data_IF_891550052441
#
_entry.id   IF_891550052441
#
_cell.length_a   1.000
_cell.length_b   1.000
_cell.length_c   1.000
_cell.angle_alpha   90.00
_cell.angle_beta   90.00
_cell.angle_gamma   90.00
#
_symmetry.space_group_name_H-M   'P 1'
#
loop_
_entity.id
_entity.type
_entity.pdbx_description
1 polymer ?
#
# COMPACT_ATOMS: atom_id res chain seq x y z
N UNK A 1 17.78 -43.10 -31.66
CA UNK A 1 17.26 -41.61 -30.94
C UNK A 1 17.57 -41.65 -29.45
N UNK A 2 18.28 -40.40 -28.97
CA UNK A 2 18.85 -40.56 -27.92
C UNK A 2 17.01 -39.90 -26.69
N UNK A 3 17.18 -40.67 -26.00
CA UNK A 3 15.91 -39.97 -25.35
C UNK A 3 16.45 -38.67 -24.60
N UNK A 4 15.81 -37.45 -25.40
CA UNK A 4 15.81 -35.88 -24.85
C UNK A 4 15.34 -36.07 -23.19
N UNK A 5 16.53 -35.60 -22.30
CA UNK A 5 15.91 -35.55 -20.96
C UNK A 5 14.70 -34.12 -20.94
N UNK A 6 13.99 -34.61 -19.44
CA UNK A 6 12.66 -33.36 -19.70
C UNK A 6 13.11 -31.82 -19.26
N UNK A 7 14.53 -32.17 -18.64
CA UNK A 7 15.03 -30.43 -18.66
C UNK A 7 15.30 -29.73 -19.86
N UNK A 8 16.00 -30.58 -20.84
CA UNK A 8 16.18 -30.61 -22.06
C UNK A 8 14.63 -30.40 -23.13
N UNK A 9 14.23 -30.86 -22.55
CA UNK A 9 12.66 -30.47 -23.56
C UNK A 9 12.43 -29.00 -22.98
N UNK A 10 12.30 -28.87 -22.10
CA UNK A 10 11.66 -27.72 -21.26
C UNK A 10 12.52 -26.53 -21.70
N UNK A 11 14.01 -26.52 -21.42
CA UNK A 11 14.26 -25.61 -21.85
C UNK A 11 14.35 -25.42 -23.55
N UNK A 12 14.30 -25.89 -24.45
CA UNK A 12 13.43 -25.64 -25.92
C UNK A 12 12.73 -25.05 -26.20
N UNK A 13 11.93 -25.46 -24.75
CA UNK A 13 9.89 -24.36 -24.78
C UNK A 13 10.80 -22.93 -24.14
N UNK A 14 11.30 -23.19 -23.92
CA UNK A 14 11.83 -21.34 -22.98
C UNK A 14 12.43 -20.92 -24.19
N UNK A 15 13.24 -21.72 -24.80
CA UNK A 15 14.29 -20.78 -26.26
C UNK A 15 13.05 -20.21 -27.67
N UNK A 16 12.12 -21.16 -27.60
CA UNK A 16 11.12 -20.49 -28.63
C UNK A 16 10.34 -19.67 -27.99
N UNK A 17 9.93 -19.84 -26.69
CA UNK A 17 9.34 -18.60 -26.09
C UNK A 17 9.94 -17.14 -26.29
N UNK A 18 11.17 -17.65 -25.71
CA UNK A 18 12.45 -16.00 -25.49
C UNK A 18 12.19 -15.98 -26.98
N UNK A 19 12.02 -16.33 -28.33
CA UNK A 19 12.12 -16.08 -29.60
C UNK A 19 10.55 -15.48 -29.67
N UNK A 20 9.58 -15.77 -29.35
CA UNK A 20 8.28 -15.14 -29.11
C UNK A 20 8.71 -13.55 -28.82
N UNK A 21 9.04 -13.46 -27.05
CA UNK A 21 8.91 -12.38 -26.66
C UNK A 21 9.92 -10.85 -27.22
N UNK A 22 10.38 -11.15 -28.75
CA UNK A 22 11.48 -10.66 -29.61
C UNK A 22 10.47 -9.93 -30.71
N UNK A 23 9.36 -10.60 -30.79
CA UNK A 23 8.68 -10.11 -31.77
C UNK A 23 8.44 -8.94 -32.06
N UNK A 24 7.87 -8.09 -33.44
CA UNK A 24 7.19 -7.09 -33.61
C UNK A 24 5.82 -7.19 -33.17
N UNK A 25 5.28 -7.75 -33.40
CA UNK A 25 3.61 -7.88 -33.20
C UNK A 25 3.42 -8.15 -31.28
N UNK A 26 2.72 -6.95 -30.52
CA UNK A 26 2.77 -7.50 -29.09
C UNK A 26 1.93 -8.32 -28.18
N UNK A 27 1.17 -9.07 -29.06
CA UNK A 27 0.05 -10.24 -29.20
C UNK A 27 1.33 -11.65 -28.66
N UNK A 28 2.60 -11.47 -29.75
CA UNK A 28 3.83 -12.72 -30.15
C UNK A 28 4.37 -12.63 -28.54
N UNK A 29 4.39 -11.37 -28.21
CA UNK A 29 5.69 -10.95 -26.88
C UNK A 29 4.76 -11.50 -25.82
N UNK A 30 3.59 -10.77 -25.42
CA UNK A 30 2.81 -11.04 -24.19
C UNK A 30 2.28 -12.60 -24.70
N UNK A 31 2.05 -13.64 -25.72
CA UNK A 31 2.00 -14.49 -25.68
C UNK A 31 2.84 -15.63 -24.97
N UNK A 32 4.11 -15.21 -25.48
CA UNK A 32 5.74 -16.19 -25.12
C UNK A 32 6.04 -15.93 -23.95
N UNK A 33 5.82 -14.56 -22.90
CA UNK A 33 6.05 -14.37 -21.64
C UNK A 33 4.86 -15.26 -20.94
N UNK A 34 3.70 -14.78 -20.98
CA UNK A 34 3.02 -15.88 -20.69
C UNK A 34 3.03 -17.31 -20.68
N UNK A 35 3.40 -17.63 -21.55
CA UNK A 35 4.20 -19.49 -21.45
C UNK A 35 5.30 -19.45 -20.37
N UNK A 36 6.04 -18.18 -20.44
CA UNK A 36 7.02 -18.49 -19.37
C UNK A 36 6.72 -18.00 -17.94
N UNK A 37 5.90 -17.31 -18.17
CA UNK A 37 4.99 -17.42 -16.77
C UNK A 37 4.65 -18.89 -15.86
N UNK A 38 3.94 -19.35 -16.91
CA UNK A 38 3.41 -20.43 -16.16
C UNK A 38 4.67 -21.93 -16.18
N UNK A 39 5.51 -21.76 -17.05
CA UNK A 39 6.85 -22.80 -16.70
C UNK A 39 7.41 -22.40 -15.74
N UNK A 40 7.79 -21.05 -15.24
CA UNK A 40 8.25 -20.71 -14.09
C UNK A 40 7.61 -20.64 -13.10
N UNK A 41 6.22 -21.02 -13.36
CA UNK A 41 5.94 -20.98 -11.75
C UNK A 41 5.49 -22.79 -11.50
N UNK A 42 5.46 -23.28 -12.52
CA UNK A 42 5.39 -24.96 -12.13
C UNK A 42 6.68 -25.56 -12.44
N UNK A 43 7.62 -25.61 -12.82
CA UNK A 43 8.50 -26.26 -13.22
C UNK A 43 9.72 -25.41 -12.25
N UNK A 44 9.61 -24.98 -10.66
CA UNK A 44 10.06 -24.81 -9.62
C UNK A 44 11.73 -25.48 -9.48
N UNK A 45 11.40 -27.15 -9.96
CA UNK A 45 12.66 -28.05 -9.61
C UNK A 45 13.92 -27.20 -10.61
N UNK A 46 12.95 -26.63 -11.60
CA UNK A 46 14.41 -26.04 -12.87
C UNK A 46 14.31 -24.68 -12.73
N UNK A 47 13.95 -23.97 -12.10
CA UNK A 47 13.84 -22.01 -12.27
C UNK A 47 15.55 -21.90 -11.68
N UNK A 48 16.58 -22.70 -11.27
CA UNK A 48 18.33 -22.36 -11.24
C UNK A 48 18.20 -22.48 -12.79
N UNK A 49 18.11 -23.62 -13.55
CA UNK A 49 18.66 -23.05 -14.62
C UNK A 49 18.02 -22.22 -16.10
N UNK A 50 16.84 -22.29 -15.81
CA UNK A 50 15.68 -21.53 -16.65
C UNK A 50 15.85 -19.49 -16.38
N UNK A 51 15.78 -19.47 -14.80
CA UNK A 51 15.75 -18.46 -15.00
C UNK A 51 16.67 -17.03 -15.43
N UNK A 52 18.14 -17.64 -14.96
CA UNK A 52 19.20 -16.85 -15.51
C UNK A 52 19.38 -16.50 -17.22
N UNK A 53 18.70 -17.56 -17.74
CA UNK A 53 18.33 -17.42 -18.79
C UNK A 53 17.30 -16.92 -19.47
N UNK A 54 16.22 -16.41 -18.78
CA UNK A 54 15.02 -15.79 -19.28
C UNK A 54 14.75 -14.45 -18.37
N UNK A 55 15.70 -14.41 -17.78
CA UNK A 55 15.60 -13.16 -16.91
C UNK A 55 15.51 -11.86 -17.86
N UNK A 56 16.92 -11.69 -18.57
CA UNK A 56 17.36 -10.74 -19.13
C UNK A 56 16.18 -9.59 -20.55
N UNK A 57 15.33 -10.97 -20.76
CA UNK A 57 14.17 -10.58 -21.52
C UNK A 57 13.14 -10.30 -20.86
N UNK A 58 12.69 -11.13 -19.85
CA UNK A 58 11.71 -11.06 -18.88
C UNK A 58 11.98 -9.14 -18.20
N UNK A 59 13.30 -8.81 -18.21
CA UNK A 59 13.44 -7.21 -17.24
C UNK A 59 13.15 -6.41 -18.48
N UNK A 60 13.81 -6.39 -19.63
CA UNK A 60 13.36 -5.41 -20.82
C UNK A 60 12.16 -5.37 -21.36
N UNK A 61 11.10 -6.33 -21.15
CA UNK A 61 9.50 -6.27 -21.26
C UNK A 61 8.98 -5.74 -20.28
N UNK A 62 9.37 -5.35 -18.84
CA UNK A 62 8.68 -4.18 -17.94
C UNK A 62 8.59 -2.95 -18.34
N UNK A 63 9.65 -2.91 -19.45
CA UNK A 63 9.55 -1.12 -20.26
C UNK A 63 9.04 -1.58 -21.76
N UNK A 64 8.59 -2.39 -21.95
CA UNK A 64 7.99 -2.79 -23.13
C UNK A 64 6.89 -1.56 -23.20
N UNK A 65 6.37 -0.95 -24.93
CA UNK A 65 5.65 0.48 -25.07
C UNK A 65 3.81 -0.31 -25.00
N UNK A 66 3.86 -1.76 -24.78
CA UNK A 66 2.26 -2.42 -24.15
C UNK A 66 2.61 -2.32 -23.16
N UNK A 67 1.24 -1.77 -22.16
CA UNK A 67 1.01 -1.99 -21.27
C UNK A 67 0.77 -3.27 -20.47
N UNK A 68 0.01 -4.54 -21.42
CA UNK A 68 -0.33 -5.52 -21.24
C UNK A 68 0.79 -6.32 -20.96
N UNK A 69 2.22 -5.97 -21.95
CA UNK A 69 2.89 -6.92 -22.51
C UNK A 69 3.92 -6.35 -21.05
N UNK A 70 4.29 -5.22 -20.60
CA UNK A 70 5.04 -4.72 -19.62
C UNK A 70 4.33 -6.00 -18.26
N UNK A 71 3.23 -5.45 -17.77
CA UNK A 71 1.80 -6.65 -16.84
C UNK A 71 2.37 -7.80 -16.87
N UNK A 72 2.31 -8.56 -18.06
CA UNK A 72 2.51 -10.24 -18.20
C UNK A 72 4.11 -10.12 -17.47
N UNK A 73 5.26 -9.02 -18.28
CA UNK A 73 6.14 -9.35 -17.58
C UNK A 73 6.56 -9.46 -16.23
N UNK A 74 5.99 -8.32 -16.04
CA UNK A 74 5.95 -8.63 -14.00
C UNK A 74 5.52 -9.54 -13.71
N UNK A 75 4.14 -10.53 -13.99
CA UNK A 75 3.66 -11.20 -13.41
C UNK A 75 4.73 -12.67 -13.64
N UNK A 76 5.21 -12.45 -14.79
CA UNK A 76 5.99 -13.70 -15.05
C UNK A 76 7.24 -13.65 -13.59
N UNK A 77 7.74 -13.00 -13.33
CA UNK A 77 8.35 -12.66 -12.17
C UNK A 77 7.93 -12.77 -10.95
N UNK A 78 6.62 -12.45 -10.44
CA UNK A 78 6.48 -12.72 -9.08
C UNK A 78 6.46 -14.63 -8.62
N UNK A 79 6.18 -15.58 -9.29
CA UNK A 79 6.37 -16.84 -8.34
C UNK A 79 7.93 -17.25 -8.47
N UNK A 80 8.55 -16.47 -9.10
CA UNK A 80 10.32 -16.48 -8.54
C UNK A 80 11.29 -15.35 -8.12
N UNK A 81 10.29 -14.58 -7.44
CA UNK A 81 10.74 -14.04 -7.00
C UNK A 81 11.12 -13.90 -5.57
N UNK A 82 11.05 -15.55 -4.90
CA UNK A 82 12.25 -15.53 -3.91
C UNK A 82 13.52 -15.77 -4.71
N UNK A 83 13.77 -16.38 -5.45
CA UNK A 83 14.77 -16.57 -6.14
C UNK A 83 15.39 -15.70 -6.59
N UNK A 84 15.44 -14.52 -7.35
CA UNK A 84 15.43 -13.62 -7.45
C UNK A 84 16.41 -12.70 -6.39
N UNK A 85 15.85 -12.61 -4.91
CA UNK A 85 16.23 -12.25 -3.51
C UNK A 85 17.41 -12.85 -2.89
N UNK A 86 17.18 -14.18 -2.99
CA UNK A 86 18.34 -15.61 -2.54
C UNK A 86 19.49 -15.87 -3.41
N UNK A 87 19.57 -16.13 -4.76
CA UNK A 87 20.37 -16.43 -5.59
C UNK A 87 21.48 -15.51 -5.62
N UNK A 88 22.52 -15.69 -4.82
CA UNK A 88 23.74 -14.89 -5.24
C UNK A 88 23.97 -13.90 -6.80
N UNK A 89 23.85 -15.35 -7.78
CA UNK A 89 23.79 -14.76 -8.96
C UNK A 89 23.34 -13.66 -9.26
N UNK A 90 22.00 -13.56 -9.03
CA UNK A 90 20.17 -12.60 -9.20
C UNK A 90 20.36 -11.34 -8.55
N UNK A 91 20.94 -11.56 -7.09
CA UNK A 91 20.80 -10.55 -6.48
C UNK A 91 20.69 -9.37 -6.79
N UNK A 92 22.26 -9.52 -7.27
CA UNK A 92 23.03 -7.75 -7.87
C UNK A 92 21.75 -7.33 -8.80
N UNK A 93 20.64 -8.24 -9.17
CA UNK A 93 19.55 -7.27 -10.44
C UNK A 93 18.51 -6.55 -9.72
N UNK A 94 18.48 -6.89 -8.02
CA UNK A 94 17.28 -6.73 -7.47
C UNK A 94 16.98 -5.21 -7.36
N UNK A 95 18.14 -4.26 -7.15
CA UNK A 95 18.40 -3.06 -6.97
C UNK A 95 17.03 -2.12 -7.98
N UNK A 96 18.05 -2.99 -9.08
CA UNK A 96 17.60 -1.76 -10.73
C UNK A 96 16.46 -2.46 -10.86
N UNK A 97 16.09 -3.28 -10.51
CA UNK A 97 14.68 -3.98 -10.77
C UNK A 97 13.69 -3.07 -10.26
N UNK A 98 13.60 -2.53 -8.77
CA UNK A 98 13.01 -2.07 -7.96
C UNK A 98 13.09 -0.36 -7.98
N UNK A 99 14.60 0.10 -8.98
CA UNK A 99 13.81 1.54 -9.38
C UNK A 99 13.52 1.06 -10.43
N UNK A 100 13.27 0.64 -11.27
CA UNK A 100 12.43 0.34 -12.14
C UNK A 100 10.74 -0.03 -12.07
N UNK A 101 10.57 -0.71 -10.95
CA UNK A 101 9.45 -0.92 -10.52
C UNK A 101 8.51 0.59 -9.77
N UNK A 102 9.59 1.04 -9.09
CA UNK A 102 9.43 2.44 -8.87
C UNK A 102 9.10 3.75 -9.36
N UNK A 103 9.82 3.52 -10.30
CA UNK A 103 9.23 4.82 -12.12
C UNK A 103 7.75 3.84 -12.37
N UNK A 104 7.71 2.72 -13.00
CA UNK A 104 6.36 2.35 -13.18
C UNK A 104 5.71 2.45 -12.19
N UNK A 105 5.75 2.34 -11.16
CA UNK A 105 4.71 2.58 -10.09
C UNK A 105 3.98 4.60 -10.19
N UNK A 106 4.66 5.21 -10.42
CA UNK A 106 4.67 6.38 -10.39
C UNK A 106 3.99 7.43 -11.77
N UNK A 107 4.74 6.63 -12.82
CA UNK A 107 4.48 7.03 -14.10
C UNK A 107 2.72 6.33 -14.50
N UNK A 108 2.50 5.66 -14.21
CA UNK A 108 1.05 4.69 -14.31
C UNK A 108 -0.16 5.32 -13.72
N UNK A 109 -0.80 5.39 -14.45
CA UNK A 109 -2.62 5.60 -14.46
C UNK A 109 -3.39 4.23 -13.63
N UNK A 110 -3.94 4.98 -12.71
CA UNK A 110 -4.72 4.00 -11.64
C UNK A 110 -5.47 2.83 -11.87
N UNK A 111 -5.78 3.26 -13.59
CA UNK A 111 -7.09 2.37 -13.66
C UNK A 111 -6.37 1.37 -15.11
N UNK A 112 -5.11 1.54 -15.28
CA UNK A 112 -4.73 0.43 -16.03
C UNK A 112 -4.67 -0.72 -15.16
N UNK A 113 -5.40 -2.17 -15.83
CA UNK A 113 -5.04 -3.62 -15.00
C UNK A 113 -3.41 -3.91 -15.24
N UNK A 114 -2.70 -3.02 -15.31
CA UNK A 114 -0.85 -3.41 -15.32
C UNK A 114 -0.30 -3.03 -14.33
N UNK A 115 -1.17 -2.02 -13.51
CA UNK A 115 -0.30 -1.98 -11.96
C UNK A 115 -0.72 -2.96 -11.13
N UNK A 116 -1.15 -4.22 -11.34
CA UNK A 116 -1.53 -4.79 -10.48
C UNK A 116 -0.69 -6.35 -10.32
N UNK A 117 0.41 -6.14 -10.95
CA UNK A 117 1.51 -7.08 -11.46
C UNK A 117 2.67 -6.37 -10.74
N UNK A 118 2.81 -5.22 -10.96
CA UNK A 118 3.98 -4.16 -10.94
C UNK A 118 4.00 -3.91 -9.29
N UNK A 119 2.86 -3.50 -8.40
CA UNK A 119 2.57 -3.49 -6.99
C UNK A 119 2.55 -5.12 -6.48
N UNK A 120 2.43 -6.10 -6.84
CA UNK A 120 2.73 -7.33 -6.61
C UNK A 120 3.70 -7.90 -6.56
N UNK A 121 5.10 -7.69 -7.42
CA UNK A 121 6.14 -7.80 -7.50
C UNK A 121 6.78 -7.48 -6.80
N UNK A 122 6.47 -5.93 -6.59
CA UNK A 122 7.31 -5.10 -5.36
C UNK A 122 7.03 -5.83 -4.15
N UNK A 123 6.18 -5.98 -3.57
CA UNK A 123 5.74 -6.61 -2.71
C UNK A 123 6.16 -7.69 -2.65
N UNK A 124 6.29 -8.87 -3.68
CA UNK A 124 6.99 -10.04 -3.46
C UNK A 124 8.73 -9.47 -3.46
N UNK A 125 9.34 -8.90 -3.39
CA UNK A 125 10.29 -8.47 -3.42
C UNK A 125 11.01 -8.32 -2.36
N UNK A 126 10.00 -6.99 -1.53
CA UNK A 126 10.49 -6.18 -0.40
C UNK A 126 10.20 -6.80 0.67
N UNK A 127 8.87 -7.60 0.90
CA UNK A 127 8.20 -7.97 1.79
C UNK A 127 9.33 -9.74 2.04
N UNK A 128 10.11 -10.29 1.23
CA UNK A 128 10.99 -11.61 0.97
C UNK A 128 11.38 -11.57 2.68
N UNK A 129 11.75 -12.35 3.45
CA UNK A 129 13.17 -12.33 5.01
C UNK A 129 14.50 -11.73 4.41
N UNK A 130 14.82 -12.57 3.42
CA UNK A 130 16.13 -12.20 3.41
C UNK A 130 16.29 -10.83 1.95
N UNK A 131 15.24 -10.37 2.05
CA UNK A 131 15.34 -8.89 0.68
C UNK A 131 16.13 -8.13 1.92
N UNK A 132 17.09 -7.24 1.45
CA UNK A 132 17.98 -5.82 2.38
C UNK A 132 16.99 -4.62 1.35
N UNK A 133 16.70 -4.80 0.80
CA UNK A 133 16.45 -3.82 -0.42
C UNK A 133 15.01 -2.36 0.76
N UNK A 134 14.84 -3.36 1.55
CA UNK A 134 13.83 -2.50 2.12
C UNK A 134 14.91 -1.16 3.03
N UNK A 135 15.79 -1.24 3.17
CA UNK A 135 16.90 -0.88 4.00
C UNK A 135 18.06 -0.29 3.65
N UNK A 136 17.76 0.04 1.84
CA UNK A 136 19.18 0.59 1.27
C UNK A 136 17.80 1.14 0.15
N UNK A 137 17.13 1.89 0.63
CA UNK A 137 16.10 2.77 -0.16
C UNK A 137 17.07 4.44 -0.31
N UNK A 138 17.23 4.80 -1.41
CA UNK A 138 18.08 5.98 -2.36
C UNK A 138 16.77 7.22 -1.38
N UNK A 139 16.02 6.87 -0.69
CA UNK A 139 15.05 8.31 -0.65
C UNK A 139 14.35 7.89 0.87
N UNK A 140 13.99 9.01 1.64
CA UNK A 140 13.55 8.54 3.07
C UNK A 140 12.16 7.69 2.90
N UNK A 141 12.02 7.03 3.60
CA UNK A 141 11.11 5.63 3.67
C UNK A 141 9.09 6.65 3.27
N UNK A 142 9.14 7.94 4.07
CA UNK A 142 7.86 8.67 3.85
C UNK A 142 7.69 9.59 3.11
N UNK A 143 9.33 9.67 2.36
CA UNK A 143 8.88 10.15 0.58
C UNK A 143 8.70 9.24 -0.21
N UNK A 144 8.97 7.84 -0.07
CA UNK A 144 8.59 6.84 -1.11
C UNK A 144 7.19 6.50 -1.20
N UNK A 145 6.17 6.63 0.67
CA UNK A 145 4.91 6.04 0.41
C UNK A 145 4.17 6.18 -0.36
N UNK A 146 4.27 8.25 -0.88
CA UNK A 146 3.75 9.09 -1.63
C UNK A 146 2.72 7.59 -2.51
N UNK A 147 4.31 7.21 -3.18
CA UNK A 147 3.73 6.40 -4.76
C UNK A 147 2.88 5.40 -4.10
N UNK A 148 2.72 4.72 -3.28
CA UNK A 148 1.93 3.74 -2.61
C UNK A 148 0.58 4.37 -2.37
N UNK A 149 0.30 5.14 -2.38
CA UNK A 149 -1.49 5.99 -1.68
C UNK A 149 -2.51 5.44 -3.15
N UNK A 150 -2.24 5.50 -4.56
CA UNK A 150 -2.66 4.94 -5.22
C UNK A 150 -3.67 3.89 -4.97
N UNK A 151 -2.75 3.06 -5.11
CA UNK A 151 -2.97 1.39 -4.96
C UNK A 151 -3.78 1.05 -3.21
N UNK A 152 -3.29 1.89 -2.48
CA UNK A 152 -4.54 1.80 -1.55
C UNK A 152 -6.06 1.93 -2.11
N UNK A 153 -6.27 2.07 -2.72
CA UNK A 153 -7.58 2.27 -2.86
C UNK A 153 -8.08 1.74 -4.06
N UNK A 154 -7.00 0.72 -4.61
CA UNK A 154 -7.27 -0.18 -6.07
C UNK A 154 -8.91 -1.30 -5.57
N UNK A 155 -9.35 -1.42 -7.07
CA UNK A 155 -10.31 -2.31 -7.42
C UNK A 155 -10.17 -3.74 -6.43
N UNK A 156 -8.44 -4.32 -6.67
CA UNK A 156 -8.46 -5.68 -6.33
C UNK A 156 -8.10 -5.92 -4.96
N UNK A 157 -8.75 -6.36 -3.81
CA UNK A 157 -8.28 -6.32 -3.05
C UNK A 157 -6.69 -7.33 -2.43
N UNK A 158 -6.22 -8.24 -3.40
CA UNK A 158 -4.93 -8.33 -2.96
C UNK A 158 -3.66 -7.54 -3.42
N UNK A 159 -4.22 -6.27 -4.31
CA UNK A 159 -3.28 -5.18 -4.61
C UNK A 159 -3.16 -4.19 -3.17
N UNK A 160 -4.62 -4.08 -2.35
CA UNK A 160 -4.88 -2.78 -1.67
C UNK A 160 -3.70 -3.63 -0.30
N UNK A 161 -3.94 -5.31 0.07
CA UNK A 161 -3.29 -6.14 0.88
C UNK A 161 -1.58 -5.46 0.67
N UNK A 162 -0.68 -5.72 -0.34
CA UNK A 162 0.25 -5.79 -1.07
C UNK A 162 1.22 -4.74 -1.04
N UNK A 163 0.16 -3.57 -1.12
CA UNK A 163 0.45 -2.08 -0.69
C UNK A 163 0.43 -2.21 0.57
N UNK A 164 -0.33 -2.35 1.46
CA UNK A 164 0.34 -2.58 2.74
C UNK A 164 1.26 -3.27 3.81
N UNK A 165 1.68 -4.41 2.86
CA UNK A 165 2.30 -5.02 3.40
C UNK A 165 3.04 -4.26 2.72
N UNK A 166 3.85 -3.84 2.02
CA UNK A 166 5.01 -3.02 1.62
C UNK A 166 5.11 -1.85 2.15
N UNK A 167 4.15 -1.28 2.67
CA UNK A 167 4.17 -0.20 3.68
C UNK A 167 5.08 -0.46 4.91
N UNK A 168 4.14 -1.73 5.39
CA UNK A 168 4.61 -1.76 6.69
C UNK A 168 5.93 -2.50 6.56
N UNK A 169 6.26 -3.31 5.63
CA UNK A 169 8.24 -3.62 5.48
C UNK A 169 8.67 -2.43 5.30
N UNK A 170 8.25 -1.20 4.56
CA UNK A 170 9.33 -0.09 4.51
C UNK A 170 9.50 0.68 5.93
N UNK A 171 8.12 0.74 6.24
CA UNK A 171 8.26 1.54 8.11
C UNK A 171 9.43 0.47 9.19
N UNK A 172 8.85 -1.15 9.05
CA UNK A 172 9.39 -1.91 9.94
C UNK A 172 11.20 -1.66 9.89
N UNK A 173 11.48 -1.63 8.65
CA UNK A 173 12.95 -1.54 8.28
C UNK A 173 13.67 -0.95 9.12
N UNK A 174 13.10 0.42 9.42
CA UNK A 174 13.81 1.66 10.09
C UNK A 174 13.18 2.16 11.63
N UNK A 175 14.13 2.60 13.01
CA UNK A 175 14.10 2.73 13.48
C UNK A 175 13.39 3.92 13.74
N UNK A 176 13.80 5.03 13.15
CA UNK A 176 12.57 6.24 13.10
C UNK A 176 12.64 6.47 11.68
N UNK A 177 11.35 7.28 11.59
CA UNK A 177 10.91 8.21 10.23
C UNK A 177 11.05 9.65 10.29
N UNK A 178 11.86 9.95 9.13
CA UNK A 178 12.26 11.30 9.61
C UNK A 178 11.47 11.73 7.95
N UNK A 179 10.61 12.95 8.40
CA UNK A 179 9.61 13.60 7.53
C UNK A 179 8.93 14.69 8.00
N UNK A 180 8.43 15.74 7.41
CA UNK A 180 7.44 16.50 7.50
C UNK A 180 6.36 16.74 8.22
N UNK A 181 5.77 16.95 8.96
CA UNK A 181 4.67 17.46 9.68
C UNK A 181 3.18 16.90 8.21
N UNK A 182 3.42 17.79 7.24
CA UNK A 182 2.94 17.55 6.26
C UNK A 182 2.44 16.21 5.89
N UNK A 183 4.06 15.24 5.66
CA UNK A 183 4.01 14.25 4.71
C UNK A 183 3.64 13.08 6.03
N UNK A 184 3.71 13.39 7.18
CA UNK A 184 3.78 12.50 8.34
C UNK A 184 1.80 12.41 8.21
N UNK A 185 1.00 13.65 8.42
CA UNK A 185 -0.52 14.16 8.43
C UNK A 185 -1.28 13.31 7.10
N UNK A 186 -0.83 13.24 6.13
CA UNK A 186 -0.75 12.83 4.59
C UNK A 186 -0.93 11.51 4.53
N UNK A 187 0.42 10.87 5.51
CA UNK A 187 0.56 9.16 5.56
C UNK A 187 -0.96 8.51 6.10
N UNK A 188 -0.82 9.00 7.54
CA UNK A 188 -1.57 8.85 8.60
C UNK A 188 -3.26 9.17 7.97
N UNK A 189 -3.67 10.31 7.21
CA UNK A 189 -4.83 10.19 6.39
C UNK A 189 -5.23 9.45 5.69
N UNK A 190 -4.41 8.84 4.85
CA UNK A 190 -4.76 7.77 3.72
C UNK A 190 -4.86 6.01 4.76
N UNK A 191 -4.11 5.99 5.51
CA UNK A 191 -4.39 4.98 6.42
C UNK A 191 -5.94 4.87 6.91
N UNK A 192 -5.77 5.96 8.08
CA UNK A 192 -6.87 6.05 8.39
C UNK A 192 -8.32 5.68 7.54
N UNK A 193 -8.14 6.65 6.66
CA UNK A 193 -9.04 6.71 5.71
C UNK A 193 -9.44 5.10 5.14
N UNK A 194 -8.56 4.66 5.16
CA UNK A 194 -8.87 2.83 4.73
C UNK A 194 -9.26 2.28 5.23
N UNK A 195 -9.05 2.09 6.81
CA UNK A 195 -9.10 1.49 8.12
C UNK A 195 -11.28 1.95 7.85
N UNK A 196 -11.77 3.27 7.51
CA UNK A 196 -12.72 3.37 6.98
C UNK A 196 -14.10 2.37 6.69
N UNK A 197 -13.28 2.33 5.09
CA UNK A 197 -13.95 1.48 3.67
C UNK A 197 -13.37 0.51 3.44
N UNK A 198 -12.32 -0.27 3.97
CA UNK A 198 -12.00 -1.50 3.89
C UNK A 198 -12.94 -2.91 4.29
N UNK A 199 -13.01 -3.49 3.74
CA UNK A 199 -14.00 -4.27 4.10
C UNK A 199 -13.51 -6.10 3.92
N UNK A 200 -12.58 -5.95 3.42
CA UNK A 200 -11.53 -7.34 3.98
C UNK A 200 -10.86 -7.44 5.56
N UNK A 201 -11.59 -8.54 6.20
CA UNK A 201 -10.49 -8.67 7.22
C UNK A 201 -9.05 -8.52 7.23
N UNK A 202 -7.67 -9.03 6.58
CA UNK A 202 -6.58 -9.34 6.53
C UNK A 202 -5.95 -8.23 6.20
N UNK A 203 -7.17 -7.09 5.41
CA UNK A 203 -6.47 -6.42 4.69
C UNK A 203 -7.03 -4.51 6.08
N UNK A 204 -7.57 -4.94 7.32
CA UNK A 204 -8.06 -4.47 8.31
C UNK A 204 -6.45 -5.07 9.13
N UNK A 205 -6.82 -5.97 9.30
CA UNK A 205 -5.18 -5.95 10.50
C UNK A 205 -3.92 -5.73 9.85
N UNK A 206 -3.69 -5.88 8.57
CA UNK A 206 -2.45 -4.74 8.21
C UNK A 206 -2.45 -3.64 8.15
N UNK A 207 -3.65 -2.88 8.24
CA UNK A 207 -4.10 -1.43 8.79
C UNK A 207 -3.60 -0.93 9.95
N UNK A 208 -3.63 -1.71 11.23
CA UNK A 208 -3.53 -1.51 12.28
C UNK A 208 -2.37 -1.87 12.10
N UNK A 209 -1.61 -2.55 11.45
CA UNK A 209 0.20 -2.59 11.42
C UNK A 209 0.65 -1.57 10.71
N UNK A 210 0.39 -1.19 9.72
CA UNK A 210 1.37 -0.49 9.35
C UNK A 210 1.04 0.69 9.95
N UNK A 211 -0.30 1.44 11.29
CA UNK A 211 -0.24 2.69 11.58
C UNK A 211 0.37 2.41 12.57
N UNK A 212 0.13 1.10 13.53
CA UNK A 212 1.51 1.08 15.15
C UNK A 212 2.99 1.68 14.51
N UNK A 213 3.01 0.31 13.10
CA UNK A 213 4.70 0.64 12.67
C UNK A 213 4.96 1.87 12.73
N UNK A 214 3.84 2.75 12.09
CA UNK A 214 4.21 4.41 11.85
C UNK A 214 4.66 5.18 13.44
N UNK A 215 3.47 4.98 13.72
CA UNK A 215 3.57 5.97 15.22
C UNK A 215 4.36 5.49 16.04
N UNK A 216 4.92 4.16 16.33
CA UNK A 216 6.08 3.90 17.11
C UNK A 216 7.84 4.54 16.45
N UNK A 217 7.48 5.12 15.67
CA UNK A 217 8.75 5.80 15.18
C UNK A 217 8.89 7.12 14.49
N UNK A 218 8.08 7.70 14.69
CA UNK A 218 7.76 9.07 14.37
C UNK A 218 8.23 9.67 15.81
N UNK A 219 8.97 11.19 15.64
CA UNK A 219 9.32 11.66 16.77
C UNK A 219 7.72 12.76 17.68
N UNK A 220 7.74 12.58 18.91
CA UNK A 220 6.40 12.81 19.45
C UNK A 220 6.12 14.25 19.09
N UNK A 221 6.83 15.12 18.98
CA UNK A 221 6.17 16.41 18.49
C UNK A 221 5.58 16.62 17.23
N UNK A 222 6.72 15.79 16.11
CA UNK A 222 5.90 16.24 15.09
C UNK A 222 4.52 14.97 15.01
N UNK A 223 4.39 14.21 15.80
CA UNK A 223 3.19 13.32 16.16
C UNK A 223 2.15 14.39 16.27
N UNK A 224 2.60 14.76 17.57
CA UNK A 224 1.57 15.88 18.25
C UNK A 224 1.15 16.88 17.13
N UNK A 225 1.72 17.88 16.34
CA UNK A 225 1.71 18.24 15.34
C UNK A 225 0.60 18.16 14.22
N UNK A 226 1.28 16.96 13.80
CA UNK A 226 0.17 16.31 12.88
C UNK A 226 -1.12 15.73 13.24
N UNK A 227 -1.42 15.40 14.37
CA UNK A 227 -2.43 14.72 14.58
C UNK A 227 -3.57 15.89 15.58
N UNK A 228 -3.01 15.98 16.41
CA UNK A 228 -3.97 17.04 17.45
C UNK A 228 -4.85 17.83 16.75
N UNK A 229 -4.59 18.93 15.52
CA UNK A 229 -5.48 19.26 14.57
C UNK A 229 -7.03 18.57 14.13
N UNK A 230 -6.20 17.29 13.66
CA UNK A 230 -7.16 16.98 12.98
C UNK A 230 -8.47 15.28 13.71
N UNK A 231 -8.16 15.27 15.33
CA UNK A 231 -8.47 13.91 15.51
C UNK A 231 -10.03 14.16 16.02
N UNK A 232 -10.76 15.62 16.36
CA UNK A 232 -11.92 15.64 16.28
C UNK A 232 -12.59 15.48 14.85
N UNK A 233 -12.17 15.81 13.47
CA UNK A 233 -12.62 15.08 12.08
C UNK A 233 -12.24 13.54 12.21
N UNK A 234 -11.69 12.73 12.46
CA UNK A 234 -11.17 11.60 12.82
C UNK A 234 -12.50 10.85 13.47
N UNK A 235 -12.95 11.56 14.35
CA UNK A 235 -13.87 11.31 15.51
C UNK A 235 -15.04 11.04 14.89
N UNK A 236 -15.31 12.17 14.15
CA UNK A 236 -16.39 12.29 13.10
C UNK A 236 -16.86 11.48 11.96
N UNK A 237 -15.51 10.88 11.78
CA UNK A 237 -16.09 9.94 10.14
C UNK A 237 -16.16 8.46 10.79
N UNK A 238 -15.52 8.08 12.36
CA UNK A 238 -15.50 6.66 12.47
C UNK A 238 -17.17 7.00 13.18
N UNK A 239 -17.91 8.26 13.55
CA UNK A 239 -19.22 8.26 13.93
C UNK A 239 -19.89 8.04 12.83
N UNK A 240 -19.58 8.47 11.55
CA UNK A 240 -21.01 8.44 10.43
C UNK A 240 -21.88 7.93 10.52
N UNK A 241 -22.96 8.13 10.16
CA UNK A 241 -24.08 6.61 10.00
C UNK A 241 -23.97 5.90 8.51
N UNK A 242 -23.78 4.39 8.89
CA UNK A 242 -22.85 3.56 7.83
C UNK A 242 -23.85 3.82 6.68
N UNK A 243 -24.94 3.55 6.27
CA UNK A 243 -25.89 3.83 5.26
C UNK A 243 -25.73 5.71 4.62
N UNK A 244 -24.83 6.13 5.02
CA UNK A 244 -24.90 7.67 4.19
C UNK A 244 -23.53 8.13 4.25
N UNK A 245 -23.22 8.24 2.94
CA UNK A 245 -21.80 8.17 2.67
C UNK A 245 -20.99 9.51 2.76
N UNK A 246 -19.76 9.19 2.67
CA UNK A 246 -18.63 10.06 3.21
C UNK A 246 -19.01 11.39 2.41
N UNK A 247 -18.87 12.71 3.18
CA UNK A 247 -18.68 13.77 2.29
C UNK A 247 -17.08 13.90 1.72
N UNK A 248 -17.10 13.81 0.23
CA UNK A 248 -15.73 13.31 -0.77
C UNK A 248 -14.78 15.27 -0.06
N UNK A 249 -15.43 16.18 0.61
CA UNK A 249 -14.45 16.90 0.86
C UNK A 249 -13.64 16.59 2.19
N UNK A 250 -14.24 16.10 3.05
CA UNK A 250 -13.02 15.77 4.08
C UNK A 250 -12.25 14.12 3.82
N UNK A 251 -12.81 13.14 2.56
CA UNK A 251 -11.64 12.32 2.58
C UNK A 251 -10.49 12.92 1.73
N UNK A 252 -9.44 12.39 1.73
CA UNK A 252 -8.12 12.81 0.26
C UNK A 252 -8.90 12.18 -0.34
N UNK A 253 -9.02 12.63 -1.43
CA UNK A 253 -8.55 12.39 -3.53
C UNK A 253 -6.90 12.14 -3.29
N UNK A 254 -6.71 10.93 -4.43
CA UNK A 254 -5.46 10.81 -4.77
C UNK A 254 -5.87 11.70 -6.13
N UNK A 255 -5.13 13.29 -6.46
CA UNK A 255 -4.96 13.98 -7.59
C UNK A 255 -4.67 13.29 -8.73
N UNK A 256 -5.51 13.13 -9.83
CA UNK A 256 -4.88 12.92 -11.43
C UNK A 256 -3.85 13.85 -11.85
N UNK A 257 -2.81 12.66 -12.05
CA UNK A 257 -1.95 13.59 -13.01
C UNK A 257 -2.91 14.22 -13.77
N UNK A 258 -2.72 15.19 -14.36
CA UNK A 258 -4.08 15.87 -15.71
C UNK A 258 -2.84 14.75 -17.27
N UNK A 259 -3.68 14.03 -17.86
CA UNK A 259 -3.74 13.40 -18.86
C UNK A 259 -4.99 12.99 -19.33
N UNK A 260 -5.77 13.68 -20.38
CA UNK A 260 -6.85 13.51 -21.09
C UNK A 260 -8.20 12.37 -21.01
N UNK A 261 -9.13 12.87 -21.66
CA UNK A 261 -9.82 11.91 -21.67
C UNK A 261 -10.49 10.53 -21.77
N UNK A 262 -10.05 9.70 -20.72
CA UNK A 262 -9.81 8.55 -20.88
C UNK A 262 -10.26 7.80 -18.90
N UNK A 263 -10.98 6.48 -18.51
CA UNK A 263 -11.96 6.38 -17.68
C UNK A 263 -11.21 6.86 -16.39
N UNK A 264 -10.95 7.98 -16.01
CA UNK A 264 -10.99 8.76 -14.87
C UNK A 264 -12.42 8.92 -14.19
N UNK A 265 -13.65 9.04 -15.31
CA UNK A 265 -14.55 8.62 -14.37
C UNK A 265 -15.03 8.35 -13.69
N UNK A 266 -14.56 7.37 -13.66
CA UNK A 266 -15.22 5.74 -13.04
C UNK A 266 -14.47 6.01 -11.27
N UNK A 267 -13.87 6.59 -10.45
CA UNK A 267 -13.70 6.62 -9.17
C UNK A 267 -14.01 8.12 -8.74
N UNK A 268 -13.89 8.80 -9.94
CA UNK A 268 -14.52 10.16 -9.80
C UNK A 268 -15.77 10.13 -9.59
N UNK A 269 -16.39 9.85 -8.55
CA UNK A 269 -17.62 9.53 -8.28
C UNK A 269 -18.13 8.67 -7.43
N UNK A 270 -17.50 7.73 -7.34
CA UNK A 270 -17.96 6.77 -6.57
C UNK A 270 -17.96 7.39 -4.76
N UNK A 271 -18.98 6.51 -4.35
CA UNK A 271 -19.34 6.97 -2.70
C UNK A 271 -19.04 6.35 -1.59
N UNK A 272 -18.15 7.08 -0.98
CA UNK A 272 -17.74 5.84 -0.25
C UNK A 272 -18.23 5.76 1.28
N UNK A 273 -18.62 4.63 1.85
CA UNK A 273 -19.37 4.52 2.78
C UNK A 273 -18.46 3.64 4.33
N UNK A 274 -19.08 3.92 5.42
CA UNK A 274 -18.01 2.88 6.55
C UNK A 274 -18.60 1.58 6.04
N UNK A 275 -17.31 0.91 6.13
CA UNK A 275 -17.74 -0.32 5.78
C UNK A 275 -17.19 -0.59 4.60
N UNK A 276 -17.37 0.08 3.12
CA UNK A 276 -16.97 0.06 2.44
C UNK A 276 -17.35 1.01 1.38
N UNK A 277 -16.60 1.05 0.08
CA UNK A 277 -17.12 1.46 -1.46
C UNK A 277 -18.15 1.06 -1.80
N UNK A 278 -19.07 1.93 -2.75
CA UNK A 278 -20.27 1.95 -3.53
C UNK A 278 -20.18 0.42 -4.37
N UNK A 279 -19.25 -0.22 -4.81
CA UNK A 279 -19.22 -1.16 -5.97
C UNK A 279 -19.11 -2.81 -4.62
N UNK A 280 -18.85 -2.25 -3.45
CA UNK A 280 -19.00 -3.49 -2.47
C UNK A 280 -20.14 -3.38 -2.19
N UNK A 281 -20.94 -4.75 -2.47
CA UNK A 281 -22.24 -5.23 -1.62
C UNK A 281 -23.13 -4.54 -0.27
N UNK A 282 -24.21 -4.50 -0.68
CA UNK A 282 -24.57 -3.78 0.73
C UNK A 282 -24.70 -4.67 1.88
N UNK A 283 -25.03 -5.37 1.79
CA UNK A 283 -25.10 -7.05 3.31
C UNK A 283 -23.26 -6.87 3.75
N UNK A 284 -22.98 -6.95 2.76
CA UNK A 284 -21.62 -6.84 3.25
C UNK A 284 -20.48 -5.81 4.12
N UNK A 285 -21.11 -4.13 3.56
CA UNK A 285 -21.03 -2.95 3.98
C UNK A 285 -21.62 -3.21 5.12
N UNK A 286 -22.79 -3.36 5.11
CA UNK A 286 -22.97 -2.98 6.67
C UNK A 286 -22.89 -4.33 7.59
N UNK A 287 -22.55 -5.49 7.33
CA UNK A 287 -21.93 -5.95 8.18
C UNK A 287 -20.79 -5.99 8.64
N UNK A 288 -20.02 -5.29 7.75
CA UNK A 288 -18.20 -4.68 8.11
C UNK A 288 -18.80 -3.76 8.77
N UNK A 289 -19.44 -2.49 8.93
CA UNK A 289 -19.53 -1.35 9.40
C UNK A 289 -19.01 -1.27 11.30
N UNK A 290 -19.72 -1.84 11.38
CA UNK A 290 -19.52 -2.38 13.24
C UNK A 290 -17.91 -2.55 13.19
N UNK A 291 -16.97 -3.69 12.00
CA UNK A 291 -15.47 -3.65 12.62
C UNK A 291 -14.91 -2.99 11.98
N UNK A 292 -15.40 -1.73 10.81
CA UNK A 292 -14.35 -0.89 10.34
C UNK A 292 -14.43 0.50 11.50
N UNK A 293 -15.85 0.97 12.13
CA UNK A 293 -15.50 1.28 13.69
C UNK A 293 -14.78 0.68 14.75
N UNK A 294 -14.89 -0.25 15.25
CA UNK A 294 -13.74 -1.07 15.63
C UNK A 294 -12.63 -0.72 15.78
N UNK A 295 -12.33 -1.11 14.43
CA UNK A 295 -10.45 -0.61 13.64
C UNK A 295 -10.29 0.57 14.27
N UNK A 296 -11.34 1.96 13.16
CA UNK A 296 -10.94 2.72 13.56
C UNK A 296 -10.35 3.58 14.95
N UNK A 297 -11.62 3.20 15.94
CA UNK A 297 -11.37 3.51 17.82
C UNK A 297 -10.54 3.03 17.48
N UNK A 298 -9.67 1.46 17.72
CA UNK A 298 -8.47 1.03 18.21
C UNK A 298 -7.07 1.86 17.61
N UNK A 299 -7.31 2.38 16.10
CA UNK A 299 -6.10 3.18 15.40
C UNK A 299 -5.85 4.79 16.56
N UNK A 300 -7.44 5.20 16.44
CA UNK A 300 -7.25 6.48 17.35
C UNK A 300 -6.70 6.39 19.17
N UNK A 301 -7.68 5.01 19.44
CA UNK A 301 -6.85 4.66 20.92
C UNK A 301 -5.44 4.47 20.89
N UNK A 302 -4.59 3.98 19.80
CA UNK A 302 -3.29 3.89 19.97
C UNK A 302 -2.81 5.57 20.13
N UNK A 303 -3.27 6.31 19.09
CA UNK A 303 -2.66 7.88 18.78
C UNK A 303 -3.11 8.17 19.80
N UNK A 304 -4.39 8.33 21.21
CA UNK A 304 -4.25 9.07 22.21
C UNK A 304 -3.59 8.89 22.81
N UNK A 305 -2.41 7.65 23.20
CA UNK A 305 -1.14 7.28 24.29
C UNK A 305 -0.32 8.33 23.82
N UNK A 306 -0.27 8.79 22.73
CA UNK A 306 0.75 10.16 22.46
C UNK A 306 0.42 11.44 22.51
N UNK A 307 -1.01 11.78 22.63
CA UNK A 307 -1.77 12.83 22.03
C UNK A 307 -1.67 13.13 23.87
N UNK A 308 -2.37 12.62 24.83
CA UNK A 308 -1.91 12.50 26.27
C UNK A 308 -0.44 12.76 26.73
N UNK A 309 0.44 13.02 25.89
CA UNK A 309 1.23 14.05 26.67
C UNK A 309 1.74 14.99 26.12
N UNK A 310 2.76 15.43 27.14
CA UNK A 310 3.53 16.72 27.20
C UNK A 310 4.42 17.18 25.93
N UNK A 311 4.03 18.08 25.14
CA UNK A 311 4.75 18.56 23.92
C UNK A 311 6.12 18.83 24.12
N UNK A 312 7.64 18.64 24.08
CA UNK A 312 8.91 18.76 24.63
C UNK A 312 9.14 19.60 24.47
N UNK A 313 10.35 20.75 25.11
CA UNK A 313 11.05 21.74 24.55
C UNK A 313 10.20 22.84 24.83
N UNK A 314 8.97 22.96 24.89
CA UNK A 314 7.96 24.26 25.88
C UNK A 314 8.45 24.72 26.81
N UNK A 315 9.17 25.05 27.15
CA UNK A 315 9.80 25.53 28.53
C UNK A 315 8.73 27.01 28.70
N UNK A 316 7.62 27.42 29.55
CA UNK A 316 6.88 28.37 29.87
C UNK A 316 8.33 29.58 29.82
N UNK A 317 8.37 30.30 28.88
CA UNK A 317 8.99 31.86 29.00
C UNK A 317 9.06 32.29 30.40
N UNK A 318 10.48 33.12 31.14
CA UNK A 318 10.11 33.58 32.34
C UNK A 318 9.30 34.62 32.69
N UNK A 319 7.99 34.47 32.69
CA UNK A 319 7.18 35.52 33.07
C UNK A 319 5.85 35.09 32.30
N UNK A 320 5.46 34.22 31.63
CA UNK A 320 4.20 33.88 31.21
C UNK A 320 3.30 32.70 32.00
N UNK A 321 2.60 33.35 33.01
CA UNK A 321 1.48 32.71 34.00
C UNK A 321 0.86 32.30 33.06
N UNK A 322 0.98 31.42 31.98
CA UNK A 322 0.04 30.46 31.43
C UNK A 322 0.11 28.95 31.34
N UNK A 323 -0.93 28.74 32.00
CA UNK A 323 -1.33 27.55 32.57
C UNK A 323 -1.24 26.86 31.39
N UNK A 324 -0.19 26.23 31.17
CA UNK A 324 -0.41 25.28 29.66
C UNK A 324 -1.51 23.77 30.30
N UNK A 325 -2.76 23.95 29.20
CA UNK A 325 -3.77 23.24 29.78
C UNK A 325 -2.85 21.50 29.72
N UNK A 326 -3.13 20.65 30.84
CA UNK A 326 -2.77 19.12 30.86
C UNK A 326 -3.56 18.79 29.60
N UNK A 327 -2.68 18.11 28.74
CA UNK A 327 -3.23 17.65 27.40
C UNK A 327 -3.59 15.99 27.63
N UNK A 328 -4.01 15.41 29.11
CA UNK A 328 -4.99 14.41 29.33
C UNK A 328 -6.55 15.08 29.59
N UNK A 329 -6.32 16.34 30.07
CA UNK A 329 -7.99 17.22 30.54
C UNK A 329 -8.40 17.38 29.05
N UNK A 330 -7.44 18.37 28.14
CA UNK A 330 -7.75 18.72 26.66
C UNK A 330 -8.89 17.52 25.85
N UNK A 331 -7.95 16.42 26.10
CA UNK A 331 -8.23 15.01 25.40
C UNK A 331 -9.73 14.36 25.89
N UNK A 332 -9.92 14.81 27.22
CA UNK A 332 -10.88 14.31 28.12
C UNK A 332 -12.05 14.71 27.55
N UNK A 333 -11.68 16.30 27.83
CA UNK A 333 -13.14 17.76 27.46
C UNK A 333 -13.57 17.51 26.14
N UNK A 334 -12.46 16.99 25.22
CA UNK A 334 -13.06 16.54 23.36
C UNK A 334 -13.88 15.45 23.50
N UNK A 335 -13.32 14.30 23.97
CA UNK A 335 -14.41 12.67 23.90
C UNK A 335 -15.45 13.33 25.06
N UNK A 336 -15.56 13.95 26.08
CA UNK A 336 -17.29 14.43 26.53
C UNK A 336 -18.04 15.10 25.86
N UNK A 337 -17.61 15.88 24.71
CA UNK A 337 -18.87 16.39 23.90
C UNK A 337 -19.32 15.20 23.49
N UNK A 338 -18.89 14.32 22.94
CA UNK A 338 -18.87 13.61 22.19
C UNK A 338 -19.98 12.25 23.05
N UNK A 339 -19.57 11.85 24.02
CA UNK A 339 -20.04 11.41 25.13
C UNK A 339 -21.28 11.89 25.33
N UNK A 340 -21.23 13.25 26.21
CA UNK A 340 -22.68 13.19 26.23
C UNK A 340 -23.86 13.93 25.16
N UNK A 341 -23.95 13.89 23.84
CA UNK A 341 -24.13 14.09 22.95
C UNK A 341 -25.86 12.93 22.94
N UNK A 342 -26.38 13.42 22.73
CA UNK A 342 -27.73 12.88 22.11
C UNK A 342 -27.97 11.25 21.68
N UNK A 343 -26.49 11.40 20.46
CA UNK A 343 -26.71 10.56 19.43
C UNK A 343 -25.90 9.36 19.98
N UNK A 344 -27.11 7.87 20.03
CA UNK A 344 -26.47 6.82 20.08
C UNK A 344 -25.41 6.64 19.57
N UNK A 345 -25.18 6.60 18.08
CA UNK A 345 -24.16 6.08 17.05
C UNK A 345 -22.60 7.37 17.87
N UNK A 346 -23.04 8.57 18.08
CA UNK A 346 -21.54 9.21 19.32
C UNK A 346 -21.49 8.44 19.96
N UNK A 347 -22.56 8.03 20.99
CA UNK A 347 -22.17 6.89 22.13
C UNK A 347 -21.04 5.65 21.67
N UNK A 348 -21.94 4.86 21.25
CA UNK A 348 -21.55 3.42 20.78
C UNK A 348 -20.09 3.20 19.88
N UNK A 349 -19.25 4.68 19.44
CA UNK A 349 -18.22 4.50 19.04
C UNK A 349 -16.94 4.17 20.30
N UNK A 350 -17.42 4.10 21.62
CA UNK A 350 -16.61 4.14 22.04
C UNK A 350 -16.71 2.37 22.99
N UNK A 351 -18.11 2.13 22.98
CA UNK A 351 -17.99 0.65 23.15
C UNK A 351 -18.00 -0.49 22.45
#
# INVERSE_FOLDING_TARGET
MSHMSEEDRVIRVVDVLLTLTQQKNWETRHGGLLGLKYILAVKQDLVNSLLPRSLPLILSSLSDPVDDVANIAAATLIPVAPHLVTSPSLSHRVPALLDQLWTLLAEQDQLTSACNNFMSLLAAILCHPDSRASTVLSEPVMEVLPRLWPYLSHSTSSVRLATLQTMATLTRSHRTLDCSVPSLLATLRHVYQRSLVEHVREIQDMIEEVWESILTRIELNSLLMAVCPHIAQWLCLAMQPANVPFDNSQLISVEPKSSGDTPQEALAGLKFYLGGVETVPLVTREANSHRARVLASRLLGLVSTYVIQPMTGLNPGPGEDQQIPCPVQCYVNLLLVYVNSKSALQRAGHQ
#
